data_IF_180043962280
#
_entry.id   IF_180043962280
#
_cell.length_a   1.000
_cell.length_b   1.000
_cell.length_c   1.000
_cell.angle_alpha   90.00
_cell.angle_beta   90.00
_cell.angle_gamma   90.00
#
_symmetry.space_group_name_H-M   'P 1'
#
loop_
_entity.id
_entity.type
_entity.pdbx_description
1 polymer ?
#
# COMPACT_ATOMS: atom_id res chain seq x y z
N UNK A 1 -3.47 19.23 4.31
CA UNK A 1 -4.01 17.92 3.67
C UNK A 1 -4.71 17.02 5.40
N UNK A 2 -5.82 17.51 5.47
CA UNK A 2 -6.43 17.18 6.15
C UNK A 2 -7.75 16.54 6.23
N UNK A 3 -8.13 15.84 4.53
CA UNK A 3 -9.12 15.12 4.39
C UNK A 3 -8.85 13.33 3.72
N UNK A 4 -7.39 13.45 3.26
CA UNK A 4 -6.96 12.22 2.99
C UNK A 4 -6.85 11.24 4.20
N UNK A 5 -6.30 11.77 5.30
CA UNK A 5 -5.99 10.90 6.46
C UNK A 5 -7.33 10.69 7.35
N UNK A 6 -8.46 11.24 7.14
CA UNK A 6 -9.31 10.41 7.96
C UNK A 6 -10.22 9.45 7.54
N UNK A 7 -9.74 9.14 6.34
CA UNK A 7 -10.29 8.08 5.73
C UNK A 7 -9.26 6.44 6.14
N UNK A 8 -9.80 6.06 6.99
CA UNK A 8 -9.01 4.99 7.59
C UNK A 8 -8.87 3.91 6.25
N UNK A 9 -9.53 3.96 4.94
CA UNK A 9 -8.84 2.97 3.85
C UNK A 9 -8.13 3.72 3.27
N UNK A 10 -7.51 4.89 3.47
CA UNK A 10 -6.29 5.30 2.72
C UNK A 10 -5.24 5.21 3.77
N UNK A 11 -5.53 5.59 5.10
CA UNK A 11 -4.20 4.96 5.75
C UNK A 11 -3.56 3.21 6.13
N UNK A 12 -4.83 2.81 5.83
CA UNK A 12 -4.40 1.17 5.50
C UNK A 12 -4.08 0.73 4.67
N UNK A 13 -4.59 1.64 3.09
CA UNK A 13 -3.83 1.79 2.10
C UNK A 13 -1.90 2.11 2.05
N UNK A 14 -1.65 2.95 2.82
CA UNK A 14 -0.78 3.71 2.40
C UNK A 14 0.08 3.26 3.31
N UNK A 15 0.13 2.33 4.78
CA UNK A 15 0.99 1.34 5.61
C UNK A 15 1.07 -0.10 4.65
N UNK A 16 -0.16 -0.69 4.28
CA UNK A 16 0.68 -1.30 3.38
C UNK A 16 1.05 -1.09 2.18
N UNK A 17 1.45 -0.18 1.56
CA UNK A 17 2.17 0.23 0.35
C UNK A 17 3.61 0.60 0.91
N UNK A 18 3.57 0.81 2.14
CA UNK A 18 4.74 0.84 3.34
C UNK A 18 5.62 -0.69 3.23
N UNK A 19 5.09 -1.45 3.64
CA UNK A 19 5.02 -2.88 4.31
C UNK A 19 5.39 -3.57 2.58
N UNK A 20 4.42 -3.54 1.72
CA UNK A 20 4.73 -3.59 0.45
C UNK A 20 6.45 -3.54 0.03
N UNK A 21 6.04 -2.30 -0.08
CA UNK A 21 7.97 -1.29 -1.03
C UNK A 21 8.55 -1.62 0.21
N UNK A 22 8.52 -2.27 1.63
CA UNK A 22 9.74 -2.58 2.21
C UNK A 22 10.48 -4.11 1.65
N UNK A 23 9.22 -4.76 1.62
CA UNK A 23 9.55 -5.95 1.13
C UNK A 23 9.71 -6.35 -0.35
N UNK A 24 9.68 -5.35 -1.28
CA UNK A 24 10.47 -5.42 -2.69
C UNK A 24 11.62 -4.81 -2.97
N UNK A 25 11.94 -3.71 -2.08
CA UNK A 25 13.31 -3.30 -1.81
C UNK A 25 14.63 -4.09 -0.89
N UNK A 26 14.02 -5.05 -0.32
CA UNK A 26 14.70 -6.25 0.69
C UNK A 26 14.80 -7.36 -0.48
N UNK A 27 13.81 -7.76 -1.14
CA UNK A 27 13.61 -8.78 -2.06
C UNK A 27 14.39 -8.84 -3.26
N UNK A 28 14.57 -7.24 -3.80
CA UNK A 28 15.47 -7.07 -4.87
C UNK A 28 16.71 -7.31 -4.04
N UNK A 29 17.26 -6.93 -2.48
CA UNK A 29 18.77 -6.56 -2.29
C UNK A 29 19.14 -7.76 -1.77
N UNK A 30 18.36 -8.36 -1.48
CA UNK A 30 18.53 -9.67 -0.14
C UNK A 30 18.22 -11.21 -0.47
N UNK A 31 17.17 -11.08 -0.49
CA UNK A 31 16.51 -12.25 -0.51
C UNK A 31 15.19 -12.49 -1.30
N UNK A 32 15.34 -12.89 -3.30
CA UNK A 32 13.70 -13.03 -3.71
C UNK A 32 12.86 -13.99 -3.34
N UNK A 33 12.72 -15.04 -2.28
CA UNK A 33 11.36 -14.93 -1.57
C UNK A 33 10.84 -13.78 -0.80
N UNK A 34 11.13 -12.71 -0.51
CA UNK A 34 10.54 -11.47 -0.40
C UNK A 34 9.91 -10.75 -1.15
N UNK A 35 10.62 -10.65 -2.62
CA UNK A 35 9.86 -10.25 -3.62
C UNK A 35 8.70 -11.09 -4.07
N UNK A 36 8.27 -12.04 -3.81
CA UNK A 36 7.11 -12.80 -3.81
C UNK A 36 6.05 -12.35 -3.07
N UNK A 37 6.32 -12.25 -1.57
CA UNK A 37 5.33 -11.39 -0.77
C UNK A 37 4.86 -9.78 -1.07
N UNK A 38 5.69 -9.22 -1.91
CA UNK A 38 5.67 -7.86 -1.85
C UNK A 38 4.25 -7.66 -2.84
N UNK A 39 3.84 -7.99 -4.26
CA UNK A 39 2.57 -7.85 -4.44
C UNK A 39 1.52 -8.13 -3.65
N UNK A 40 1.35 -9.10 -3.07
CA UNK A 40 0.20 -9.82 -1.44
C UNK A 40 -0.09 -8.39 -0.34
N UNK A 41 1.02 -7.41 -0.89
CA UNK A 41 1.25 -6.30 0.24
C UNK A 41 0.45 -5.01 -0.83
N UNK A 42 1.41 -4.69 -1.48
CA UNK A 42 1.09 -3.81 -2.91
C UNK A 42 -0.29 -3.45 -3.72
N UNK A 43 -0.79 -5.02 -3.84
CA UNK A 43 -2.04 -5.20 -4.48
C UNK A 43 -2.92 -3.97 -3.80
N UNK A 44 -3.33 -4.56 -2.58
CA UNK A 44 -4.68 -4.19 -1.50
C UNK A 44 -4.41 -2.98 -1.09
N UNK A 45 -2.87 -2.75 -0.73
CA UNK A 45 -2.47 -1.25 -0.64
C UNK A 45 -2.93 -0.32 -1.73
N UNK A 46 -2.48 -0.31 -2.61
CA UNK A 46 -2.91 0.91 -4.08
C UNK A 46 -4.52 0.23 -4.47
N UNK A 47 -5.17 -0.78 -3.98
CA UNK A 47 -6.84 -0.68 -4.39
C UNK A 47 -7.85 0.52 -3.28
N UNK A 48 -7.07 -0.13 -2.07
CA UNK A 48 -7.54 0.87 -1.12
C UNK A 48 -7.33 2.22 -0.86
N UNK A 49 -6.12 2.79 -1.28
CA UNK A 49 -5.44 4.09 -1.87
C UNK A 49 -6.77 4.76 -3.05
N UNK A 50 -6.96 3.96 -3.97
CA UNK A 50 -7.60 3.98 -5.14
C UNK A 50 -9.07 4.19 -4.68
N UNK A 51 -9.93 3.06 -4.15
CA UNK A 51 -11.11 3.22 -3.45
C UNK A 51 -11.55 4.42 -2.07
N UNK A 52 -10.58 4.82 -1.62
CA UNK A 52 -10.10 6.16 -0.87
C UNK A 52 -10.44 7.30 -1.75
N UNK A 53 -9.52 7.58 -2.46
CA UNK A 53 -9.46 8.47 -3.33
C UNK A 53 -10.91 9.05 -4.03
N UNK A 54 -11.60 7.46 -5.14
CA UNK A 54 -12.52 7.75 -5.47
C UNK A 54 -14.13 7.75 -4.28
N UNK A 55 -14.01 7.41 -2.68
CA UNK A 55 -14.81 8.28 -2.20
C UNK A 55 -14.78 9.42 -1.71
N UNK A 56 -13.21 10.22 -2.03
CA UNK A 56 -13.18 11.88 -1.67
C UNK A 56 -14.07 12.36 -2.57
N UNK A 57 -13.61 11.73 -3.71
CA UNK A 57 -14.16 12.79 -4.93
C UNK A 57 -16.28 12.37 -5.42
N UNK A 58 -16.68 11.60 -4.41
CA UNK A 58 -17.90 11.51 -4.77
C UNK A 58 -18.73 12.74 -3.19
#
# INVERSE_FOLDING_TARGET
MNKAFRNPLFLVGFALIICGGTFALNGLLTERTFLYMAPGLLIPGVTFMLTAWKQRNR
#
